data_IF_483878867513
#
_entry.id   IF_483878867513
#
_cell.length_a   1.000
_cell.length_b   1.000
_cell.length_c   1.000
_cell.angle_alpha   90.00
_cell.angle_beta   90.00
_cell.angle_gamma   90.00
#
_symmetry.space_group_name_H-M   'P 1'
#
loop_
_entity.id
_entity.type
_entity.pdbx_description
1 polymer ?
#
# COMPACT_ATOMS: atom_id res chain seq x y z
N UNK A 1 -8.79 -5.28 5.89
CA UNK A 1 -9.22 -4.14 7.02
C UNK A 1 -8.05 -4.53 8.32
N UNK A 2 -7.58 -3.29 8.89
CA UNK A 2 -6.89 -4.31 10.52
C UNK A 2 -8.05 -3.87 11.60
N UNK A 3 -9.38 -4.26 11.34
CA UNK A 3 -10.49 -4.00 12.42
C UNK A 3 -9.99 -5.06 13.88
N UNK A 4 -10.06 -4.88 14.54
CA UNK A 4 -9.83 -5.61 15.93
C UNK A 4 -11.60 -5.97 16.13
N UNK A 5 -11.53 -7.33 16.30
CA UNK A 5 -12.81 -8.10 16.70
C UNK A 5 -12.25 -8.55 17.82
N UNK A 6 -13.02 -8.56 18.79
CA UNK A 6 -12.89 -10.00 20.20
C UNK A 6 -14.12 -10.00 20.46
N UNK A 7 -14.38 -11.06 19.84
CA UNK A 7 -15.82 -12.23 20.32
C UNK A 7 -16.85 -10.84 19.53
N UNK A 8 -17.62 -10.76 20.05
CA UNK A 8 -19.08 -9.61 19.73
C UNK A 8 -18.17 -8.03 19.77
N UNK A 9 -17.18 -7.69 20.09
CA UNK A 9 -16.51 -6.34 20.26
C UNK A 9 -16.32 -5.81 19.17
N UNK A 10 -15.59 -5.34 18.71
CA UNK A 10 -15.69 -4.32 17.15
C UNK A 10 -14.86 -2.77 17.42
N UNK A 11 -13.69 -2.82 17.69
CA UNK A 11 -13.19 -1.48 17.31
C UNK A 11 -12.48 -1.20 16.58
N UNK A 12 -12.76 0.15 16.45
CA UNK A 12 -12.47 1.48 14.81
C UNK A 12 -12.17 2.87 15.03
N UNK A 13 -11.29 2.92 14.37
CA UNK A 13 -11.14 4.31 14.12
C UNK A 13 -12.59 4.97 13.14
N UNK A 14 -12.21 6.43 13.09
CA UNK A 14 -13.28 7.16 11.95
C UNK A 14 -13.02 6.78 10.62
N UNK A 15 -11.79 6.17 10.38
CA UNK A 15 -11.15 6.19 9.07
C UNK A 15 -11.17 4.79 8.59
N UNK A 16 -11.82 3.54 9.43
CA UNK A 16 -12.26 2.98 8.76
C UNK A 16 -13.66 2.54 8.70
N UNK A 17 -14.62 3.30 8.93
CA UNK A 17 -15.81 3.44 8.22
C UNK A 17 -16.20 4.83 7.04
N UNK A 18 -14.85 5.21 6.44
CA UNK A 18 -14.90 5.31 5.46
C UNK A 18 -15.10 4.69 4.22
N UNK A 19 -15.80 5.26 2.87
CA UNK A 19 -16.03 4.73 1.74
C UNK A 19 -14.61 4.37 1.56
N UNK A 20 -14.09 3.12 0.41
CA UNK A 20 -12.77 3.23 -0.24
C UNK A 20 -12.72 3.80 -0.98
N UNK A 21 -11.64 4.91 -1.09
CA UNK A 21 -11.39 5.64 -2.01
C UNK A 21 -10.40 5.30 -3.16
N UNK A 22 -10.93 4.91 -4.36
CA UNK A 22 -9.92 4.58 -5.25
C UNK A 22 -8.82 5.65 -5.74
N UNK A 23 -8.73 6.44 -5.12
CA UNK A 23 -7.99 7.14 -5.77
C UNK A 23 -6.48 7.41 -5.55
N UNK A 24 -5.74 6.58 -4.34
CA UNK A 24 -4.78 6.71 -3.38
C UNK A 24 -3.49 5.79 -3.81
N UNK A 25 -3.62 4.85 -5.05
CA UNK A 25 -3.00 4.14 -5.47
C UNK A 25 -2.25 3.79 -6.89
N UNK A 26 -2.26 5.19 -7.37
CA UNK A 26 -1.28 5.30 -8.77
C UNK A 26 0.07 5.65 -8.04
N UNK A 27 1.29 5.33 -8.51
CA UNK A 27 2.64 5.62 -8.03
C UNK A 27 3.39 6.70 -8.68
N UNK A 28 2.93 7.67 -7.87
CA UNK A 28 2.98 9.04 -8.26
C UNK A 28 4.50 8.94 -8.48
N UNK A 29 5.04 9.76 -9.64
CA UNK A 29 6.94 9.76 -9.43
C UNK A 29 7.45 10.31 -8.33
N UNK A 30 6.52 11.06 -7.11
CA UNK A 30 7.00 11.56 -6.16
C UNK A 30 7.14 10.73 -4.78
N UNK A 31 8.57 10.20 -4.17
CA UNK A 31 8.12 9.74 -3.27
C UNK A 31 7.38 10.30 -2.22
N UNK A 32 6.39 9.12 -2.07
CA UNK A 32 4.91 9.34 -1.14
C UNK A 32 5.65 9.70 0.42
N UNK A 33 6.35 9.23 1.00
CA UNK A 33 7.11 9.52 2.45
C UNK A 33 7.58 10.68 2.52
N UNK A 34 7.70 12.09 1.77
CA UNK A 34 7.76 12.95 1.63
C UNK A 34 6.59 13.88 1.90
N UNK A 35 5.21 13.12 1.01
CA UNK A 35 4.02 13.98 0.61
C UNK A 35 3.21 13.55 2.15
N UNK A 36 3.57 12.27 3.14
CA UNK A 36 2.85 12.45 4.54
C UNK A 36 3.71 13.29 5.05
N UNK A 37 4.55 13.69 5.76
CA UNK A 37 5.46 14.31 6.12
C UNK A 37 4.91 15.91 6.05
N UNK A 38 5.00 16.36 4.81
CA UNK A 38 4.87 17.44 4.19
C UNK A 38 2.75 17.63 4.70
N UNK A 39 2.59 16.63 4.34
CA UNK A 39 0.79 16.61 5.54
C UNK A 39 0.77 17.15 6.41
N UNK A 40 1.67 16.28 7.40
CA UNK A 40 1.66 16.48 8.83
C UNK A 40 2.17 17.64 9.35
N UNK A 41 2.90 18.22 8.49
CA UNK A 41 3.67 19.75 8.80
C UNK A 41 2.67 20.84 8.45
N UNK A 42 1.97 20.76 7.20
CA UNK A 42 0.90 21.54 6.87
C UNK A 42 -0.26 21.80 7.58
N UNK A 43 -0.66 20.52 8.24
CA UNK A 43 -2.10 20.46 9.08
C UNK A 43 -1.36 21.25 10.25
N UNK A 44 -0.24 21.03 11.32
CA UNK A 44 0.61 21.46 12.05
C UNK A 44 0.71 22.57 12.16
N UNK A 45 1.12 23.58 10.82
CA UNK A 45 0.86 24.88 10.86
C UNK A 45 -0.47 25.63 10.46
N UNK A 46 -1.53 25.21 10.41
CA UNK A 46 -2.85 25.59 10.44
C UNK A 46 -2.91 25.69 11.75
N UNK A 47 -3.52 24.36 12.37
CA UNK A 47 -3.38 24.49 13.81
C UNK A 47 -2.64 25.68 14.79
N UNK A 48 -1.53 25.73 14.45
CA UNK A 48 -0.51 26.53 15.46
C UNK A 48 -1.13 27.95 15.09
N UNK A 49 -1.48 28.30 13.73
CA UNK A 49 -2.24 29.90 13.50
C UNK A 49 -3.47 29.51 14.20
N UNK A 50 -4.17 28.98 14.38
CA UNK A 50 -5.70 28.48 15.09
C UNK A 50 -5.37 28.70 16.76
N UNK A 51 -4.77 28.02 17.03
CA UNK A 51 -4.45 28.03 18.63
C UNK A 51 -3.97 29.69 19.11
N UNK A 52 -3.77 30.63 18.32
CA UNK A 52 -3.32 32.16 18.92
C UNK A 52 -4.66 32.62 18.70
N UNK A 53 -5.71 31.76 18.21
CA UNK A 53 -7.19 32.84 18.71
C UNK A 53 -7.99 32.09 19.29
N UNK A 54 -7.64 32.61 20.28
CA UNK A 54 -7.97 32.78 22.26
C UNK A 54 -8.83 31.61 22.38
N UNK A 55 -8.34 30.63 22.92
CA UNK A 55 -9.40 29.75 24.63
C UNK A 55 -10.27 28.61 24.43
N UNK A 56 -10.92 28.46 23.23
CA UNK A 56 -12.37 27.86 22.63
C UNK A 56 -12.12 26.67 21.75
N UNK A 57 -10.44 27.06 21.45
CA UNK A 57 -10.14 25.78 19.86
C UNK A 57 -9.44 24.63 20.82
N UNK A 58 -9.72 23.80 20.51
CA UNK A 58 -9.50 22.31 20.95
C UNK A 58 -8.43 21.57 19.63
N UNK A 59 -7.48 21.90 19.45
CA UNK A 59 -6.71 20.89 18.85
C UNK A 59 -6.68 19.27 19.31
N UNK A 60 -6.29 18.28 18.11
CA UNK A 60 -6.14 16.84 18.34
C UNK A 60 -7.42 16.18 19.19
N UNK A 61 -9.02 16.82 19.45
CA UNK A 61 -10.01 16.66 19.92
C UNK A 61 -10.09 15.06 19.43
N UNK A 62 -10.32 14.09 21.07
CA UNK A 62 -9.69 12.83 21.08
C UNK A 62 -11.53 12.42 21.12
N UNK A 63 -11.94 11.79 20.55
CA UNK A 63 -13.50 11.16 20.95
C UNK A 63 -13.24 9.79 20.55
N UNK A 64 -14.51 9.12 21.25
CA UNK A 64 -15.18 7.49 21.97
C UNK A 64 -16.47 7.43 22.18
N UNK A 65 -17.39 6.67 21.45
CA UNK A 65 -18.29 6.40 21.53
C UNK A 65 -18.61 4.75 21.24
N UNK A 66 -19.06 3.96 21.84
CA UNK A 66 -19.45 2.54 21.70
C UNK A 66 -20.94 2.53 21.19
N UNK A 67 -21.31 1.99 20.29
CA UNK A 67 -22.90 1.72 19.14
C UNK A 67 -22.77 0.59 19.61
N UNK A 68 -24.29 -0.12 20.10
CA UNK A 68 -25.00 -1.91 19.41
C UNK A 68 -25.33 -1.56 18.43
N UNK A 69 -25.07 -3.11 17.71
CA UNK A 69 -25.39 -3.09 16.28
C UNK A 69 -25.71 -4.74 16.12
N UNK A 70 -27.43 -5.40 16.34
CA UNK A 70 -27.41 -6.71 16.44
C UNK A 70 -26.46 -7.29 17.64
N UNK A 71 -25.84 -8.37 17.26
CA UNK A 71 -25.03 -9.26 18.55
C UNK A 71 -23.59 -8.38 18.68
N UNK A 72 -23.55 -7.35 17.77
CA UNK A 72 -21.81 -6.60 18.28
C UNK A 72 -22.16 -5.48 18.98
N UNK A 73 -20.61 -4.84 19.53
CA UNK A 73 -20.70 -3.49 20.13
C UNK A 73 -19.57 -3.52 19.01
N UNK A 74 -20.23 -1.64 18.35
CA UNK A 74 -18.55 -0.96 18.10
C UNK A 74 -18.34 0.03 18.81
N UNK A 75 -16.88 0.00 18.92
CA UNK A 75 -16.50 1.17 19.87
C UNK A 75 -15.73 2.02 19.21
N UNK A 76 -16.13 2.91 18.15
CA UNK A 76 -15.34 4.08 17.24
C UNK A 76 -14.47 4.93 18.14
N UNK A 77 -13.03 5.24 17.91
CA UNK A 77 -12.07 6.31 18.17
C UNK A 77 -12.04 7.10 17.12
N UNK A 78 -11.57 8.04 17.47
CA UNK A 78 -11.38 9.49 16.84
C UNK A 78 -10.42 10.61 16.95
N UNK A 79 -10.30 11.24 16.46
CA UNK A 79 -9.30 12.07 16.59
C UNK A 79 -9.62 13.66 15.74
N UNK A 80 -10.02 14.48 15.90
CA UNK A 80 -10.58 15.47 15.64
C UNK A 80 -9.56 16.71 15.41
N UNK A 81 -9.52 16.94 13.90
CA UNK A 81 -8.54 17.99 14.12
C UNK A 81 -8.44 19.78 14.47
N UNK A 82 -9.68 19.50 14.86
CA UNK A 82 -10.04 21.14 15.72
C UNK A 82 -11.70 21.18 16.10
N UNK A 83 -11.67 21.57 16.93
CA UNK A 83 -12.82 21.66 17.97
C UNK A 83 -13.12 23.07 18.50
N UNK A 84 -14.00 24.27 18.00
CA UNK A 84 -14.38 25.44 18.72
C UNK A 84 -15.71 25.28 19.11
N UNK A 85 -15.66 25.95 20.41
CA UNK A 85 -16.96 25.58 21.17
C UNK A 85 -17.17 27.17 21.49
N UNK A 86 -18.28 27.15 20.75
CA UNK A 86 -19.11 28.43 21.02
C UNK A 86 -20.82 28.47 21.75
N UNK A 87 -20.87 29.31 22.92
CA UNK A 87 -22.52 29.17 23.52
C UNK A 87 -23.38 28.25 22.76
N UNK A 88 -23.72 28.22 21.97
CA UNK A 88 -25.23 27.69 21.15
C UNK A 88 -24.95 27.03 20.02
N UNK A 89 -23.57 26.98 19.43
CA UNK A 89 -22.51 26.01 18.50
C UNK A 89 -21.21 25.65 18.59
N UNK A 90 -21.21 24.53 18.00
CA UNK A 90 -19.56 23.91 18.24
C UNK A 90 -19.63 23.93 16.29
N UNK A 91 -18.11 24.47 16.01
CA UNK A 91 -17.29 24.42 14.98
C UNK A 91 -16.49 23.11 14.65
N UNK A 92 -16.61 22.10 13.77
CA UNK A 92 -15.36 21.12 13.73
C UNK A 92 -14.77 21.29 12.36
N UNK A 93 -13.55 20.79 12.62
CA UNK A 93 -12.23 21.15 11.26
C UNK A 93 -12.01 19.95 11.31
N UNK A 94 -11.91 19.25 10.22
CA UNK A 94 -10.41 18.09 9.44
C UNK A 94 -10.00 18.91 8.25
N UNK A 95 -8.48 18.25 8.82
CA UNK A 95 -7.95 19.47 7.63
C UNK A 95 -7.00 17.70 7.06
N UNK A 96 -7.17 18.17 5.66
CA UNK A 96 -6.98 17.01 4.56
C UNK A 96 -5.34 17.86 3.86
N UNK A 97 -4.31 17.42 3.18
CA UNK A 97 -3.62 18.07 2.32
C UNK A 97 -3.48 17.45 0.50
N UNK A 98 -3.78 17.99 -0.32
CA UNK A 98 -4.40 17.65 -1.03
C UNK A 98 -2.67 18.54 -2.55
N UNK A 99 -2.39 17.90 -3.85
CA UNK A 99 -1.45 17.96 -4.77
C UNK A 99 -1.96 18.42 -5.78
N UNK A 100 -2.66 19.73 -5.69
CA UNK A 100 -3.22 20.44 -7.29
C UNK A 100 -2.42 21.25 -7.97
N UNK A 101 -2.45 21.49 -9.26
CA UNK A 101 -2.05 22.67 -9.96
C UNK A 101 -3.12 23.96 -8.95
N UNK A 102 -2.66 25.05 -9.33
CA UNK A 102 -3.15 26.15 -8.70
C UNK A 102 -4.66 26.48 -9.67
N UNK A 103 -4.93 26.25 -10.91
CA UNK A 103 -5.75 26.38 -11.42
C UNK A 103 -7.05 25.15 -11.09
N UNK A 104 -6.70 24.21 -10.50
CA UNK A 104 -7.35 23.06 -10.22
C UNK A 104 -7.89 23.00 -8.76
N UNK A 105 -6.83 23.97 -8.15
CA UNK A 105 -7.28 24.12 -6.31
C UNK A 105 -8.62 25.25 -6.40
N UNK A 106 -8.22 25.47 -7.39
CA UNK A 106 -9.30 27.02 -7.21
C UNK A 106 -10.60 26.66 -7.93
N UNK A 107 -10.75 25.75 -8.52
CA UNK A 107 -11.77 25.03 -9.09
C UNK A 107 -12.60 23.71 -8.23
N UNK A 108 -11.92 23.43 -7.31
CA UNK A 108 -11.95 22.00 -6.68
C UNK A 108 -12.92 22.41 -5.69
N UNK A 109 -14.04 20.80 -5.42
CA UNK A 109 -14.97 21.02 -5.19
C UNK A 109 -14.86 19.34 -4.40
N UNK A 110 -15.75 19.55 -3.48
CA UNK A 110 -15.47 18.67 -2.20
C UNK A 110 -15.91 17.28 -2.42
N UNK A 111 -16.89 17.09 -3.59
CA UNK A 111 -17.67 16.30 -3.85
C UNK A 111 -16.76 14.98 -4.69
N UNK A 112 -15.35 15.62 -4.69
CA UNK A 112 -14.24 14.67 -5.52
C UNK A 112 -13.49 13.88 -4.50
N UNK A 113 -14.19 14.53 -3.45
CA UNK A 113 -13.29 13.95 -2.09
C UNK A 113 -14.17 13.21 -0.93
N UNK A 114 -15.31 12.13 -1.40
CA UNK A 114 -16.23 11.94 -0.34
C UNK A 114 -15.82 11.51 1.00
N UNK A 115 -14.90 10.83 0.91
CA UNK A 115 -14.10 9.94 2.06
C UNK A 115 -13.65 11.46 3.28
N UNK A 116 -13.47 12.16 2.88
CA UNK A 116 -12.90 13.51 3.77
C UNK A 116 -14.33 14.27 4.25
N UNK A 117 -15.26 14.12 3.46
CA UNK A 117 -16.62 14.84 4.12
C UNK A 117 -17.44 13.59 4.44
N UNK A 118 -17.28 12.37 4.98
CA UNK A 118 -17.76 11.08 5.70
C UNK A 118 -17.20 11.41 6.85
N UNK A 119 -15.58 11.56 6.70
CA UNK A 119 -14.78 11.51 8.19
C UNK A 119 -15.13 13.02 8.47
N UNK A 120 -15.26 13.87 8.51
CA UNK A 120 -16.04 15.27 9.69
C UNK A 120 -17.57 14.73 9.90
N UNK A 121 -18.79 14.40 8.69
CA UNK A 121 -19.77 14.34 9.36
C UNK A 121 -19.78 13.04 10.42
N UNK A 122 -18.56 11.90 10.36
CA UNK A 122 -19.07 11.18 11.35
C UNK A 122 -18.41 11.71 12.56
N UNK A 123 -17.55 12.36 12.59
CA UNK A 123 -16.36 13.33 13.85
C UNK A 123 -18.14 14.08 14.08
N UNK A 124 -18.69 15.12 13.69
CA UNK A 124 -20.41 15.77 13.90
C UNK A 124 -21.00 14.80 14.86
N UNK A 125 -21.35 14.06 14.40
CA UNK A 125 -22.49 12.35 14.48
C UNK A 125 -21.76 12.27 15.89
N UNK A 126 -20.61 11.60 16.43
CA UNK A 126 -19.87 11.26 17.24
C UNK A 126 -20.02 12.52 18.60
N UNK A 127 -19.94 13.72 18.61
CA UNK A 127 -19.66 14.61 19.43
C UNK A 127 -21.22 15.34 19.57
N UNK A 128 -22.50 14.55 19.01
CA UNK A 128 -23.43 15.38 18.64
C UNK A 128 -24.05 15.53 21.08
N UNK A 129 -23.82 14.21 21.80
CA UNK A 129 -23.98 13.76 23.05
C UNK A 129 -23.40 14.69 23.84
N UNK A 130 -22.61 15.52 23.41
CA UNK A 130 -21.47 16.08 24.34
C UNK A 130 -21.53 17.74 24.34
N UNK A 131 -22.03 17.87 23.53
CA UNK A 131 -23.23 19.47 23.34
C UNK A 131 -24.14 19.84 23.59
N UNK A 132 -24.78 18.90 24.23
CA UNK A 132 -26.27 19.57 25.05
C UNK A 132 -27.41 20.36 23.57
N UNK A 133 -27.30 20.04 22.32
CA UNK A 133 -28.11 20.58 21.43
C UNK A 133 -27.80 22.03 20.73
N UNK A 134 -26.33 22.58 21.02
CA UNK A 134 -25.43 22.90 20.30
C UNK A 134 -25.76 22.72 18.62
N UNK A 135 -25.75 24.01 17.98
CA UNK A 135 -25.59 23.51 16.56
C UNK A 135 -23.91 22.82 16.38
N UNK A 136 -24.00 22.00 15.59
CA UNK A 136 -22.92 21.31 14.73
C UNK A 136 -22.82 21.66 12.92
N UNK A 137 -21.43 22.51 13.40
CA UNK A 137 -20.92 23.02 11.82
C UNK A 137 -19.56 22.62 11.84
N UNK A 138 -19.70 21.40 10.70
CA UNK A 138 -18.17 20.71 10.79
C UNK A 138 -18.33 21.67 9.12
N UNK A 139 -16.74 21.57 9.24
CA UNK A 139 -16.02 22.18 7.81
C UNK A 139 -14.86 21.21 7.72
N UNK A 140 -14.22 21.01 6.50
CA UNK A 140 -13.60 20.21 5.53
C UNK A 140 -12.45 21.23 5.20
N UNK A 141 -11.20 21.07 5.22
CA UNK A 141 -10.24 21.89 5.32
C UNK A 141 -9.03 21.78 3.96
N UNK A 142 -8.83 22.02 3.50
CA UNK A 142 -7.93 21.43 1.97
C UNK A 142 -6.54 22.44 1.74
N UNK A 143 -5.62 21.80 1.80
CA UNK A 143 -4.97 22.68 2.24
C UNK A 143 -3.40 22.09 0.88
N UNK A 144 -3.52 22.88 -0.10
CA UNK A 144 -2.72 22.46 -0.77
C UNK A 144 -0.58 22.46 -0.93
N UNK A 145 -0.51 21.25 -1.16
CA UNK A 145 0.90 21.74 -0.70
C UNK A 145 2.24 21.89 -1.12
N UNK A 146 1.91 22.59 -2.49
CA UNK A 146 2.46 23.21 -3.83
C UNK A 146 2.91 24.90 -3.37
N UNK A 147 1.86 25.15 -2.84
CA UNK A 147 2.01 26.62 -2.39
C UNK A 147 1.19 27.20 -1.43
N UNK A 148 0.82 25.88 -0.46
CA UNK A 148 0.43 26.39 1.32
C UNK A 148 -0.74 26.42 1.13
N UNK A 149 -1.91 27.15 0.01
CA UNK A 149 -3.12 27.65 -0.38
C UNK A 149 -4.03 27.05 0.36
N UNK A 150 -5.51 27.75 1.39
CA UNK A 150 -6.12 26.85 1.72
C UNK A 150 -7.56 27.35 1.50
N UNK A 151 -8.55 26.15 1.55
CA UNK A 151 -9.58 26.39 1.19
C UNK A 151 -10.39 25.61 2.08
N UNK A 152 -11.70 26.58 2.89
CA UNK A 152 -12.65 25.98 4.28
C UNK A 152 -13.67 25.45 3.22
N UNK A 153 -14.27 24.63 4.14
CA UNK A 153 -16.17 24.03 2.99
C UNK A 153 -16.71 23.80 4.36
N UNK A 154 -17.84 24.44 4.21
CA UNK A 154 -18.85 23.89 5.00
C UNK A 154 -19.07 22.71 4.54
N UNK A 155 -19.43 21.83 5.42
CA UNK A 155 -20.23 20.20 5.31
C UNK A 155 -21.80 20.51 5.36
N UNK A 156 -22.49 20.31 4.63
CA UNK A 156 -24.24 19.96 5.59
C UNK A 156 -24.57 19.06 5.97
N UNK A 157 -24.61 19.08 7.18
CA UNK A 157 -24.66 17.72 8.15
C UNK A 157 -26.10 17.67 8.86
N UNK A 158 -26.82 16.61 8.43
CA UNK A 158 -28.35 16.02 9.13
C UNK A 158 -27.95 14.74 10.04
N UNK A 159 -28.11 14.96 11.23
CA UNK A 159 -28.00 13.85 12.08
C UNK A 159 -28.60 12.53 11.71
N UNK A 160 -29.60 12.56 11.20
CA UNK A 160 -30.72 11.15 10.77
C UNK A 160 -29.87 10.90 9.33
N UNK A 161 -29.56 11.44 8.33
CA UNK A 161 -28.83 11.28 7.40
C UNK A 161 -27.69 10.31 7.52
N UNK A 162 -26.50 10.47 8.32
CA UNK A 162 -25.35 10.40 9.03
C UNK A 162 -25.35 9.21 9.63
N UNK A 163 -26.54 9.09 10.74
CA UNK A 163 -26.74 7.81 11.25
C UNK A 163 -26.98 6.47 10.15
N UNK A 164 -27.93 6.84 9.68
CA UNK A 164 -28.26 5.88 8.42
C UNK A 164 -27.51 5.74 7.73
N UNK A 165 -26.22 6.57 7.72
CA UNK A 165 -24.75 6.36 6.66
C UNK A 165 -24.14 5.40 7.48
N UNK A 166 -23.50 6.15 9.18
CA UNK A 166 -23.24 5.08 9.58
C UNK A 166 -23.80 3.46 10.39
N UNK A 167 -24.99 3.45 10.09
CA UNK A 167 -25.59 2.10 10.71
C UNK A 167 -25.40 0.89 9.12
N UNK A 168 -25.46 1.58 7.58
CA UNK A 168 -25.06 1.14 6.73
C UNK A 168 -23.64 0.41 6.62
N UNK A 169 -22.57 1.37 7.25
CA UNK A 169 -21.24 1.36 7.63
C UNK A 169 -20.70 -0.38 8.27
N UNK A 170 -21.98 -0.26 9.51
CA UNK A 170 -21.79 -1.23 10.55
C UNK A 170 -21.90 -2.37 9.63
N UNK A 171 -23.40 -2.59 9.36
CA UNK A 171 -24.06 -3.56 8.48
C UNK A 171 -22.74 -4.33 7.35
N UNK A 172 -22.06 -3.42 6.66
CA UNK A 172 -20.66 -3.44 6.12
C UNK A 172 -19.56 -4.35 6.38
N UNK A 173 -19.57 -4.10 7.33
CA UNK A 173 -18.45 -4.21 8.18
C UNK A 173 -19.03 -5.99 8.63
N UNK A 174 -20.16 -6.10 9.48
CA UNK A 174 -20.80 -7.53 10.15
C UNK A 174 -20.05 -8.16 8.88
N UNK A 175 -20.96 -8.23 7.11
CA UNK A 175 -20.60 -8.61 6.68
C UNK A 175 -19.42 -8.94 5.78
N UNK A 176 -18.66 -8.14 5.94
CA UNK A 176 -17.29 -8.47 5.98
C UNK A 176 -16.63 -9.34 6.68
N UNK A 177 -16.97 -9.01 7.92
CA UNK A 177 -16.06 -10.44 9.04
C UNK A 177 -16.71 -11.57 9.04
N UNK A 178 -18.28 -11.40 8.37
CA UNK A 178 -19.09 -12.88 8.53
C UNK A 178 -18.05 -14.13 6.68
N UNK A 179 -17.76 -13.27 6.00
CA UNK A 179 -17.22 -13.69 4.63
C UNK A 179 -15.96 -13.60 5.17
N UNK A 180 -14.94 -13.36 6.03
CA UNK A 180 -13.73 -13.50 6.11
C UNK A 180 -13.95 -14.83 7.02
N UNK A 181 -14.67 -15.05 8.37
CA UNK A 181 -15.25 -16.19 8.80
C UNK A 181 -15.18 -17.42 7.59
N UNK A 182 -16.15 -17.18 7.07
CA UNK A 182 -16.58 -18.54 5.60
C UNK A 182 -15.51 -18.92 5.06
N UNK A 183 -14.76 -17.77 4.17
CA UNK A 183 -13.25 -17.82 3.50
C UNK A 183 -12.24 -18.29 4.68
N UNK A 184 -11.95 -18.22 5.74
CA UNK A 184 -11.22 -19.07 6.63
C UNK A 184 -11.58 -20.73 6.58
N UNK A 185 -12.95 -21.17 6.97
CA UNK A 185 -13.43 -21.88 7.17
C UNK A 185 -13.49 -23.19 6.01
N UNK A 186 -13.65 -22.24 4.73
CA UNK A 186 -13.61 -22.87 3.49
C UNK A 186 -12.22 -22.94 3.14
N UNK A 187 -11.40 -22.35 2.98
CA UNK A 187 -10.10 -22.41 2.70
C UNK A 187 -9.27 -23.58 4.03
N UNK A 188 -9.80 -23.69 5.05
CA UNK A 188 -9.35 -25.21 5.90
C UNK A 188 -9.41 -26.21 5.64
N UNK A 189 -10.68 -26.22 5.08
CA UNK A 189 -11.14 -27.40 4.65
C UNK A 189 -10.72 -27.82 2.98
N UNK A 190 -10.41 -26.69 1.85
CA UNK A 190 -9.47 -26.99 0.80
C UNK A 190 -8.05 -27.35 1.04
N UNK A 191 -7.30 -26.87 1.81
CA UNK A 191 -6.24 -27.31 2.28
C UNK A 191 -6.24 -28.51 3.06
N UNK A 192 -7.22 -28.87 3.91
CA UNK A 192 -6.90 -30.02 4.57
C UNK A 192 -6.75 -31.51 3.51
N UNK A 193 -7.00 -31.31 2.18
CA UNK A 193 -7.40 -32.68 1.14
C UNK A 193 -6.17 -32.17 0.83
N UNK A 194 -5.18 -31.64 0.75
CA UNK A 194 -3.91 -31.45 -0.48
C UNK A 194 -2.68 -32.29 0.48
N UNK A 195 -2.13 -33.13 -0.71
CA UNK A 195 -0.79 -33.49 -0.35
C UNK A 195 -0.17 -32.93 -0.66
N UNK A 196 1.07 -32.60 0.29
CA UNK A 196 2.17 -31.72 0.12
C UNK A 196 3.45 -32.46 -0.23
N UNK A 197 3.56 -32.82 -1.37
CA UNK A 197 4.55 -34.06 -2.16
C UNK A 197 6.11 -33.35 -2.01
N UNK A 198 7.17 -33.51 -0.83
CA UNK A 198 8.64 -33.36 -1.15
C UNK A 198 9.38 -34.37 -2.48
N UNK A 199 9.93 -33.82 -3.49
CA UNK A 199 10.46 -34.20 -4.28
C UNK A 199 11.65 -35.54 -4.12
N UNK A 200 12.13 -35.27 -2.99
CA UNK A 200 12.86 -36.57 -2.05
C UNK A 200 12.20 -36.48 -0.35
N UNK A 201 12.27 -37.75 0.10
CA UNK A 201 12.18 -37.49 1.43
C UNK A 201 13.39 -37.04 2.24
N UNK A 202 13.58 -36.30 2.94
CA UNK A 202 14.77 -36.45 3.51
C UNK A 202 14.77 -36.09 5.36
N UNK A 203 15.43 -36.49 5.81
CA UNK A 203 14.89 -36.32 7.39
C UNK A 203 15.46 -34.82 7.51
N UNK A 204 16.33 -33.91 7.55
CA UNK A 204 16.74 -32.83 7.00
C UNK A 204 15.26 -31.52 6.59
N UNK A 205 14.58 -31.93 5.77
CA UNK A 205 13.59 -31.53 5.39
C UNK A 205 12.43 -31.54 5.98
N UNK A 206 12.23 -32.40 7.20
CA UNK A 206 11.14 -32.85 7.91
C UNK A 206 11.62 -31.59 9.21
N UNK A 207 12.50 -32.17 9.74
CA UNK A 207 13.34 -30.56 10.70
C UNK A 207 13.17 -29.69 10.34
N UNK A 208 13.38 -29.21 8.82
CA UNK A 208 13.00 -27.53 8.80
C UNK A 208 11.87 -27.13 8.64
N UNK A 209 11.08 -28.16 8.26
CA UNK A 209 9.13 -28.01 8.29
C UNK A 209 8.41 -27.58 9.40
N UNK A 210 9.20 -28.53 10.55
CA UNK A 210 8.80 -28.81 11.87
C UNK A 210 9.30 -27.54 12.58
N UNK A 211 10.20 -26.87 12.61
CA UNK A 211 10.58 -25.57 12.94
C UNK A 211 10.49 -24.41 12.24
N UNK A 212 9.97 -24.38 10.94
CA UNK A 212 9.00 -23.44 10.21
C UNK A 212 7.72 -23.30 10.75
N UNK A 213 7.16 -24.14 11.15
CA UNK A 213 5.56 -24.36 11.65
C UNK A 213 5.60 -24.10 12.85
N UNK A 214 6.73 -24.36 13.86
CA UNK A 214 6.83 -23.91 15.62
C UNK A 214 6.88 -22.32 15.06
N UNK A 215 8.08 -21.49 14.56
CA UNK A 215 8.16 -20.18 14.32
C UNK A 215 6.54 -19.29 13.84
N UNK A 216 6.02 -20.21 13.14
CA UNK A 216 4.80 -19.12 12.58
C UNK A 216 3.36 -18.95 13.20
N UNK A 217 3.82 -20.03 14.14
CA UNK A 217 2.49 -20.32 15.65
C UNK A 217 2.50 -19.27 16.61
N UNK A 218 4.44 -18.86 16.83
CA UNK A 218 4.90 -18.40 17.59
C UNK A 218 5.13 -16.84 17.36
N UNK A 219 4.84 -16.73 15.87
CA UNK A 219 5.15 -15.78 15.16
C UNK A 219 6.32 -14.91 15.58
N UNK A 220 7.57 -16.09 15.67
CA UNK A 220 8.79 -15.41 15.72
C UNK A 220 9.87 -15.21 14.44
N UNK A 221 11.12 -14.75 14.61
CA UNK A 221 11.95 -15.02 13.11
C UNK A 221 13.01 -16.23 13.16
N UNK A 222 12.91 -16.65 12.04
CA UNK A 222 13.58 -18.01 12.14
C UNK A 222 14.71 -17.70 11.30
N UNK A 223 16.39 -17.96 11.35
CA UNK A 223 17.34 -18.15 10.68
C UNK A 223 17.90 -19.50 10.33
N UNK A 224 17.71 -20.13 9.15
CA UNK A 224 17.88 -21.70 8.89
C UNK A 224 19.10 -21.86 7.62
N UNK A 225 20.27 -22.70 8.40
CA UNK A 225 21.28 -23.05 7.74
C UNK A 225 21.50 -24.06 7.28
N UNK A 226 21.30 -24.14 5.89
CA UNK A 226 21.18 -25.74 5.23
C UNK A 226 21.96 -26.04 3.96
N UNK A 227 22.85 -26.96 3.67
CA UNK A 227 23.29 -27.10 2.62
C UNK A 227 22.62 -26.70 1.35
N UNK A 228 23.09 -26.70 -0.16
CA UNK A 228 22.70 -26.72 -1.32
C UNK A 228 21.82 -27.62 -2.17
N UNK A 229 20.73 -27.96 -2.60
CA UNK A 229 20.33 -29.33 -2.86
C UNK A 229 19.47 -29.90 -2.09
N UNK A 230 19.28 -29.65 -0.69
CA UNK A 230 18.39 -30.38 0.36
C UNK A 230 16.79 -29.97 -0.09
N UNK A 231 16.42 -29.27 -0.70
CA UNK A 231 15.08 -28.70 -0.94
C UNK A 231 14.20 -27.86 0.06
N UNK A 232 15.50 -27.07 0.37
CA UNK A 232 15.12 -25.89 1.20
C UNK A 232 13.95 -24.71 0.74
N UNK A 233 13.36 -24.79 -0.52
CA UNK A 233 12.74 -23.81 -1.17
C UNK A 233 11.19 -25.01 -0.41
N UNK A 234 11.20 -25.94 -0.69
CA UNK A 234 9.98 -26.65 -0.44
C UNK A 234 9.45 -26.91 1.22
N UNK A 235 10.66 -26.95 1.81
CA UNK A 235 10.66 -26.93 3.77
C UNK A 235 10.56 -25.84 4.00
N UNK A 236 10.62 -24.59 3.14
CA UNK A 236 10.18 -23.45 3.69
C UNK A 236 8.68 -23.56 3.27
N UNK A 237 8.48 -23.37 1.90
CA UNK A 237 6.83 -23.02 1.30
C UNK A 237 6.08 -23.42 1.64
N UNK A 238 5.92 -24.96 2.16
CA UNK A 238 4.71 -26.04 2.69
C UNK A 238 4.32 -25.47 3.79
N UNK A 239 4.94 -25.87 4.69
CA UNK A 239 4.38 -24.81 6.57
C UNK A 239 3.89 -23.69 6.05
N UNK A 240 4.58 -22.86 5.60
CA UNK A 240 4.29 -21.49 5.61
C UNK A 240 2.53 -21.70 4.78
N UNK A 241 2.45 -22.01 3.14
CA UNK A 241 1.73 -22.24 2.84
C UNK A 241 0.29 -23.03 3.56
N UNK A 242 0.65 -24.20 4.22
CA UNK A 242 -0.36 -24.77 5.05
C UNK A 242 -0.79 -23.72 6.51
N UNK A 243 0.55 -22.98 6.58
CA UNK A 243 -0.05 -21.71 7.72
C UNK A 243 -1.15 -20.94 7.19
N UNK A 244 -0.45 -19.91 6.18
CA UNK A 244 -0.88 -18.78 5.78
C UNK A 244 -1.75 -18.93 4.89
N UNK A 245 -2.16 -19.99 4.12
CA UNK A 245 -3.49 -19.84 3.35
C UNK A 245 -4.51 -19.75 3.93
N UNK A 246 -5.22 -20.95 5.11
CA UNK A 246 -6.19 -20.81 5.56
C UNK A 246 -6.52 -19.76 6.36
N UNK A 247 -5.82 -19.21 7.00
CA UNK A 247 -5.72 -17.92 7.63
C UNK A 247 -6.00 -16.17 6.78
N UNK A 248 -5.84 -16.73 5.37
CA UNK A 248 -6.00 -15.23 4.07
C UNK A 248 -4.45 -14.71 4.58
N UNK A 249 -3.33 -14.94 5.04
CA UNK A 249 -2.08 -14.39 4.90
C UNK A 249 -1.26 -14.54 3.87
N UNK A 250 -0.51 -13.55 3.31
CA UNK A 250 0.07 -14.29 1.78
C UNK A 250 1.43 -14.04 2.25
N UNK A 251 2.18 -14.84 1.77
CA UNK A 251 3.68 -15.11 1.60
C UNK A 251 4.41 -14.48 0.47
N UNK A 252 5.55 -13.37 0.77
CA UNK A 252 6.31 -13.08 0.08
C UNK A 252 7.65 -13.86 0.24
N UNK A 253 7.90 -14.29 -0.86
CA UNK A 253 9.35 -14.85 -1.14
C UNK A 253 10.27 -14.54 -1.69
N UNK A 254 11.26 -13.97 -1.05
CA UNK A 254 12.07 -12.80 -1.57
C UNK A 254 13.34 -13.97 -2.31
N UNK A 255 14.30 -13.60 -3.70
CA UNK A 255 14.96 -13.97 -4.17
C UNK A 255 15.94 -13.53 -5.08
N UNK A 256 17.32 -13.57 -5.33
CA UNK A 256 17.94 -12.68 -6.10
C UNK A 256 18.31 -13.05 -7.54
N UNK A 257 17.61 -14.72 -7.99
CA UNK A 257 17.58 -15.49 -8.99
C UNK A 257 16.29 -15.55 -9.73
N UNK A 258 16.15 -15.23 -10.65
CA UNK A 258 15.50 -16.18 -11.63
C UNK A 258 15.45 -17.37 -11.78
N UNK A 259 16.03 -17.98 -11.51
CA UNK A 259 16.51 -19.67 -11.46
C UNK A 259 15.62 -20.01 -10.18
N UNK A 260 16.11 -19.21 -9.27
CA UNK A 260 15.08 -19.77 -8.01
C UNK A 260 13.84 -19.31 -7.86
N UNK A 261 12.75 -18.67 -9.02
CA UNK A 261 11.70 -18.17 -9.17
C UNK A 261 11.19 -19.64 -9.66
N UNK A 262 11.79 -20.16 -10.60
CA UNK A 262 11.35 -21.41 -11.43
C UNK A 262 11.11 -22.20 -10.63
N UNK A 263 11.86 -22.58 -9.13
CA UNK A 263 11.54 -23.86 -8.64
C UNK A 263 10.64 -23.27 -7.31
N UNK A 264 10.28 -22.27 -7.52
CA UNK A 264 9.14 -21.92 -6.35
C UNK A 264 7.56 -22.84 -7.63
N UNK A 265 7.91 -22.18 -8.55
CA UNK A 265 6.85 -22.60 -9.70
C UNK A 265 6.47 -23.95 -9.48
N UNK A 266 7.74 -24.69 -10.01
CA UNK A 266 7.85 -25.88 -9.72
C UNK A 266 7.14 -26.77 -8.75
N UNK A 267 7.64 -26.08 -7.45
CA UNK A 267 7.42 -26.58 -5.80
C UNK A 267 5.92 -26.10 -5.84
N UNK A 268 5.00 -25.16 -6.15
CA UNK A 268 3.70 -24.94 -6.24
C UNK A 268 2.86 -25.27 -7.01
N UNK A 269 3.20 -25.48 -8.24
CA UNK A 269 2.69 -26.38 -9.35
C UNK A 269 1.85 -27.75 -9.14
N UNK A 270 1.86 -28.48 -8.40
CA UNK A 270 1.61 -29.97 -7.93
C UNK A 270 0.32 -29.79 -7.02
N UNK A 271 0.25 -28.45 -5.53
CA UNK A 271 -0.92 -27.97 -5.04
C UNK A 271 -1.91 -27.17 -5.47
N UNK A 272 -1.73 -26.56 -6.54
CA UNK A 272 -2.72 -25.78 -7.33
C UNK A 272 -2.95 -27.23 -8.60
N UNK A 273 -2.41 -28.24 -9.13
CA UNK A 273 -3.45 -29.07 -9.87
C UNK A 273 -3.81 -29.99 -8.96
N UNK A 274 -3.75 -30.24 -7.86
CA UNK A 274 -4.55 -30.73 -6.46
C UNK A 274 -5.83 -30.22 -6.38
N UNK A 275 -6.02 -28.64 -6.90
CA UNK A 275 -7.27 -27.99 -7.02
C UNK A 275 -7.43 -27.29 -5.82
N UNK A 276 -5.91 -26.62 -5.39
CA UNK A 276 -6.06 -25.86 -3.93
C UNK A 276 -5.68 -24.38 -5.10
N UNK A 277 -7.27 -24.25 -4.85
CA UNK A 277 -6.95 -22.30 -5.26
C UNK A 277 -6.03 -21.44 -4.80
N UNK A 278 -4.73 -22.00 -4.82
CA UNK A 278 -3.46 -20.88 -4.42
C UNK A 278 -3.25 -19.92 -5.56
N UNK A 279 -3.14 -18.80 -5.57
CA UNK A 279 -2.52 -18.00 -5.88
C UNK A 279 -1.49 -17.29 -6.45
N UNK A 280 -0.67 -17.89 -6.87
CA UNK A 280 0.93 -17.21 -6.80
C UNK A 280 1.34 -16.41 -7.77
N UNK A 281 1.87 -15.05 -7.79
CA UNK A 281 2.33 -14.45 -8.58
C UNK A 281 3.82 -13.85 -8.52
N UNK A 282 4.17 -13.68 -9.39
CA UNK A 282 5.45 -13.69 -10.27
C UNK A 282 5.79 -11.73 -10.59
N UNK A 283 6.73 -11.61 -9.94
CA UNK A 283 7.72 -9.95 -10.43
C UNK A 283 8.82 -10.11 -11.00
N UNK A 284 8.46 -9.29 -11.95
CA UNK A 284 9.72 -8.80 -12.15
C UNK A 284 9.96 -7.54 -12.77
N UNK A 285 11.23 -7.35 -12.89
CA UNK A 285 11.57 -5.86 -12.78
C UNK A 285 10.72 -4.58 -13.74
N UNK A 286 10.59 -3.63 -13.34
CA UNK A 286 9.99 -2.59 -14.20
C UNK A 286 9.96 -2.20 -15.56
N UNK A 287 11.38 -2.26 -15.50
CA UNK A 287 11.77 -2.18 -16.90
C UNK A 287 12.07 -3.01 -17.67
N UNK A 288 11.96 -4.37 -17.33
CA UNK A 288 11.82 -5.40 -17.94
C UNK A 288 10.34 -5.52 -18.29
N UNK A 289 9.41 -5.37 -17.99
CA UNK A 289 7.57 -5.35 -17.91
C UNK A 289 7.28 -3.70 -18.88
N UNK A 290 8.21 -2.89 -19.35
CA UNK A 290 8.06 -2.05 -20.06
C UNK A 290 7.72 -2.28 -21.60
N UNK A 291 6.27 -1.57 -21.72
CA UNK A 291 5.85 -1.88 -23.08
C UNK A 291 5.99 -1.04 -24.11
N UNK A 292 6.64 0.03 -23.59
CA UNK A 292 7.32 0.98 -24.56
C UNK A 292 8.71 1.29 -24.70
N UNK A 293 9.38 1.14 -26.12
CA UNK A 293 10.74 1.82 -25.95
C UNK A 293 11.75 2.24 -25.23
N UNK A 294 11.00 3.86 -24.75
CA UNK A 294 11.73 4.81 -23.98
C UNK A 294 10.72 4.41 -22.27
N UNK A 295 11.71 3.90 -21.54
CA UNK A 295 11.17 4.08 -20.54
C UNK A 295 11.42 5.56 -19.17
N UNK A 296 9.80 6.34 -19.65
CA UNK A 296 9.39 7.23 -18.76
C UNK A 296 8.08 6.78 -18.11
N UNK A 297 8.03 6.59 -17.08
CA UNK A 297 6.66 6.36 -15.94
C UNK A 297 5.80 7.50 -15.55
N UNK A 298 4.75 7.82 -16.63
CA UNK A 298 3.87 8.92 -16.02
C UNK A 298 2.88 9.06 -17.03
N UNK A 299 1.74 9.22 -16.55
CA UNK A 299 0.37 9.07 -16.89
C UNK A 299 0.35 9.91 -18.42
N UNK A 300 0.55 11.18 -17.96
CA UNK A 300 1.03 11.86 -19.41
C UNK A 300 1.61 11.94 -20.82
N UNK A 301 2.50 10.80 -20.38
CA UNK A 301 3.60 10.70 -21.21
C UNK A 301 3.34 8.71 -22.13
N UNK A 302 2.69 8.08 -21.27
CA UNK A 302 3.17 6.61 -21.11
C UNK A 302 1.27 6.38 -21.66
N UNK A 303 1.36 5.73 -22.81
CA UNK A 303 0.06 5.71 -23.14
C UNK A 303 -0.88 4.79 -22.54
N UNK A 304 -0.04 3.58 -21.84
CA UNK A 304 -0.92 2.41 -21.24
C UNK A 304 -0.64 2.81 -19.36
N UNK A 305 -0.74 3.96 -19.33
CA UNK A 305 -0.86 4.85 -18.12
C UNK A 305 -2.07 5.36 -17.93
N UNK A 306 -2.17 6.37 -19.24
CA UNK A 306 -3.13 6.67 -19.43
C UNK A 306 -4.46 6.07 -19.70
N UNK A 307 -5.26 6.55 -18.58
CA UNK A 307 -6.62 6.18 -18.09
C UNK A 307 -6.40 4.87 -17.71
N UNK A 308 -5.75 3.75 -16.99
CA UNK A 308 -5.04 2.98 -17.02
C UNK A 308 -6.48 2.10 -15.73
N UNK A 309 -7.29 3.04 -14.96
CA UNK A 309 -7.97 2.62 -14.02
C UNK A 309 -9.54 1.92 -14.75
N UNK A 310 -9.92 2.88 -15.49
CA UNK A 310 -11.02 2.74 -16.32
C UNK A 310 -11.06 1.36 -17.56
N UNK A 311 -9.71 1.53 -18.09
CA UNK A 311 -9.49 0.33 -19.23
C UNK A 311 -9.06 -0.87 -18.43
N UNK A 312 -8.71 -0.66 -17.17
CA UNK A 312 -8.59 -1.95 -16.02
C UNK A 312 -9.96 -2.74 -15.85
N UNK A 313 -10.75 -1.48 -15.25
CA UNK A 313 -12.23 -2.35 -14.59
C UNK A 313 -12.48 -2.59 -16.51
N UNK A 314 -12.72 -2.36 -17.22
CA UNK A 314 -13.41 -2.61 -18.59
C UNK A 314 -13.23 -3.94 -19.17
N UNK A 315 -11.61 -4.29 -19.10
CA UNK A 315 -10.54 -5.24 -19.13
C UNK A 315 -11.54 -6.80 -18.65
N UNK A 316 -11.72 -6.33 -17.47
CA UNK A 316 -11.89 -7.14 -16.57
C UNK A 316 -10.44 -8.44 -16.13
N UNK A 317 -9.20 -7.88 -16.77
CA UNK A 317 -8.11 -8.70 -16.38
C UNK A 317 -7.42 -9.08 -15.65
N UNK A 318 -7.68 -8.30 -13.77
CA UNK A 318 -7.14 -8.87 -13.01
C UNK A 318 -7.87 -10.34 -12.53
N UNK A 319 -8.98 -10.46 -12.72
CA UNK A 319 -9.88 -11.17 -12.16
C UNK A 319 -9.46 -12.87 -13.10
N UNK A 320 -9.41 -12.59 -14.01
CA UNK A 320 -9.02 -13.56 -15.35
C UNK A 320 -7.53 -13.93 -15.03
N UNK A 321 -6.55 -13.03 -14.74
CA UNK A 321 -5.42 -13.56 -13.93
C UNK A 321 -5.43 -15.06 -13.02
N UNK A 322 -6.24 -14.01 -11.99
CA UNK A 322 -6.42 -14.70 -11.53
C UNK A 322 -7.05 -15.88 -10.80
N UNK A 323 -7.87 -16.31 -11.95
CA UNK A 323 -8.32 -17.61 -12.45
C UNK A 323 -7.54 -18.56 -12.70
N UNK A 324 -6.60 -18.19 -13.28
CA UNK A 324 -5.09 -19.36 -13.64
C UNK A 324 -4.37 -19.72 -12.64
N UNK A 325 -4.72 -19.17 -11.27
CA UNK A 325 -3.78 -19.61 -10.01
C UNK A 325 -2.14 -19.20 -10.06
N UNK A 326 -1.20 -19.28 -11.45
CA UNK A 326 -0.17 -18.78 -11.57
C UNK A 326 -0.14 -17.80 -12.36
N UNK A 327 0.03 -16.64 -11.83
CA UNK A 327 0.00 -15.46 -12.78
C UNK A 327 1.56 -15.15 -12.90
N UNK A 328 2.13 -15.19 -14.06
CA UNK A 328 3.74 -14.98 -14.40
C UNK A 328 3.56 -14.22 -15.16
N UNK A 329 4.64 -13.43 -15.00
CA UNK A 329 5.59 -12.14 -15.74
C UNK A 329 4.93 -12.43 -17.05
N UNK A 330 5.01 -12.85 -18.00
CA UNK A 330 5.17 -12.98 -19.51
C UNK A 330 3.07 -13.32 -19.70
N UNK A 331 2.64 -14.02 -19.32
CA UNK A 331 1.18 -13.91 -19.20
C UNK A 331 0.36 -12.84 -19.15
N UNK A 332 1.05 -12.19 -17.59
CA UNK A 332 0.79 -10.70 -17.65
C UNK A 332 1.20 -9.59 -18.68
N UNK A 333 2.52 -9.48 -19.23
CA UNK A 333 2.80 -8.84 -20.15
C UNK A 333 2.02 -8.57 -21.41
N UNK A 334 1.54 -9.95 -22.16
CA UNK A 334 0.96 -10.34 -23.30
C UNK A 334 -0.36 -9.50 -23.46
N UNK A 335 -0.87 -9.86 -22.17
CA UNK A 335 -2.76 -9.73 -21.81
C UNK A 335 -2.90 -7.99 -21.85
N UNK A 336 -2.04 -7.32 -20.64
CA UNK A 336 -1.78 -6.20 -20.62
C UNK A 336 -1.22 -5.19 -21.47
N UNK A 337 -0.58 -5.70 -22.42
CA UNK A 337 -0.32 -5.57 -23.74
C UNK A 337 -1.50 -5.29 -25.09
N UNK A 338 -2.07 -6.45 -24.65
CA UNK A 338 -3.26 -6.59 -26.09
C UNK A 338 -4.32 -5.02 -25.23
N UNK A 339 -4.52 -4.95 -24.54
CA UNK A 339 -5.70 -3.73 -23.22
C UNK A 339 -5.34 -2.66 -23.58
N UNK A 340 -4.00 -2.56 -23.82
CA UNK A 340 -3.11 -0.77 -23.76
C UNK A 340 -3.21 -0.50 -22.13
N UNK A 341 -3.13 -1.90 -21.38
CA UNK A 341 -2.73 -1.59 -19.74
C UNK A 341 -1.12 -1.97 -19.80
N UNK A 342 -0.79 -0.86 -18.64
CA UNK A 342 0.93 -1.14 -17.88
C UNK A 342 1.04 -1.98 -17.85
N UNK A 343 1.98 -3.50 -18.29
CA UNK A 343 2.15 -4.48 -17.36
C UNK A 343 1.97 -4.49 -16.21
N UNK A 344 3.60 -3.83 -15.74
CA UNK A 344 3.83 -3.59 -14.65
C UNK A 344 3.33 -3.34 -13.14
N UNK A 345 2.21 -2.33 -13.95
CA UNK A 345 1.48 -1.65 -13.02
C UNK A 345 0.16 -2.98 -12.72
N UNK A 346 -0.30 -4.05 -13.48
CA UNK A 346 -1.29 -4.91 -13.90
C UNK A 346 -0.91 -6.22 -12.99
N UNK A 347 0.84 -6.24 -12.87
CA UNK A 347 1.19 -7.01 -12.02
C UNK A 347 0.97 -6.48 -10.37
N UNK A 348 0.92 -5.46 -10.16
CA UNK A 348 1.01 -5.32 -8.87
C UNK A 348 -0.53 -5.43 -8.38
N UNK A 349 -1.15 -4.77 -9.33
CA UNK A 349 -2.66 -5.15 -9.43
C UNK A 349 -3.15 -6.16 -8.76
N UNK A 350 -2.63 -7.70 -9.77
CA UNK A 350 -2.59 -9.05 -9.40
C UNK A 350 -2.40 -9.72 -7.90
N UNK A 351 -0.85 -8.66 -7.80
CA UNK A 351 -0.13 -9.33 -6.69
C UNK A 351 -1.07 -8.83 -5.58
N UNK A 352 -1.68 -7.80 -5.74
CA UNK A 352 -2.68 -7.46 -4.30
C UNK A 352 -3.98 -8.63 -3.60
N UNK A 353 -3.82 -9.38 -5.15
CA UNK A 353 -4.84 -10.71 -4.43
C UNK A 353 -3.89 -12.23 -4.82
N UNK A 354 -2.83 -12.31 -4.68
CA UNK A 354 -1.92 -13.11 -4.33
C UNK A 354 -1.92 -13.64 -3.02
N UNK A 355 -1.78 -15.24 -2.73
CA UNK A 355 -1.82 -15.50 -1.67
C UNK A 355 0.05 -16.05 -1.65
N UNK A 356 0.60 -16.00 -2.88
CA UNK A 356 2.00 -16.49 -2.78
C UNK A 356 2.83 -15.35 -3.62
N UNK A 357 3.60 -14.52 -3.12
CA UNK A 357 4.69 -13.29 -3.86
C UNK A 357 5.88 -13.51 -4.21
N UNK A 358 6.06 -13.67 -5.80
CA UNK A 358 7.58 -13.92 -5.57
C UNK A 358 8.43 -12.89 -6.18
N UNK A 359 9.41 -12.59 -5.40
CA UNK A 359 10.18 -11.60 -6.25
C UNK A 359 11.70 -11.12 -5.77
N UNK A 360 12.13 -9.89 -6.22
CA UNK A 360 13.76 -9.55 -5.92
C UNK A 360 13.41 -9.03 -4.51
N UNK A 361 14.93 -8.94 -3.82
CA UNK A 361 14.60 -8.18 -2.17
C UNK A 361 14.50 -6.82 -2.40
N UNK A 362 14.75 -6.43 -3.16
CA UNK A 362 14.57 -4.95 -3.72
C UNK A 362 13.45 -4.32 -3.18
N UNK A 363 12.11 -5.09 -3.62
CA UNK A 363 10.97 -5.18 -3.01
C UNK A 363 10.23 -4.90 -1.89
N UNK A 364 10.96 -5.51 -1.03
CA UNK A 364 10.96 -5.45 0.52
C UNK A 364 11.91 -4.79 1.08
N UNK A 365 13.18 -4.28 0.88
CA UNK A 365 14.56 -3.79 1.63
C UNK A 365 14.72 -2.68 0.59
N UNK A 366 14.63 -2.06 -0.27
CA UNK A 366 15.47 -0.98 -1.35
C UNK A 366 14.03 0.15 -0.43
N UNK A 367 14.80 1.31 -0.24
CA UNK A 367 13.58 2.35 0.30
C UNK A 367 12.68 3.07 -0.85
N UNK A 368 14.02 2.87 -2.31
CA UNK A 368 13.56 3.48 -3.13
C UNK A 368 11.92 2.83 -3.67
N UNK A 369 12.12 1.51 -4.17
CA UNK A 369 11.48 0.91 -4.77
C UNK A 369 10.39 -0.10 -4.24
N UNK A 370 10.80 0.18 -2.71
CA UNK A 370 9.68 -0.72 -1.78
C UNK A 370 7.82 -0.69 -2.10
N UNK A 371 7.21 -1.61 -2.31
CA UNK A 371 6.31 -2.29 -2.74
C UNK A 371 5.00 -1.36 -1.71
N UNK A 372 5.45 -0.26 -1.67
CA UNK A 372 4.13 0.23 -0.42
C UNK A 372 2.61 0.29 -0.85
N UNK A 373 2.11 -0.49 -1.61
CA UNK A 373 1.14 -0.88 -2.24
C UNK A 373 0.79 -2.22 -1.56
N UNK A 374 1.57 -2.85 -1.66
CA UNK A 374 1.15 -4.31 -1.12
C UNK A 374 1.28 -4.30 0.73
N UNK A 375 1.91 -3.80 1.28
CA UNK A 375 2.14 -3.11 2.44
C UNK A 375 1.87 -2.29 2.98
N UNK A 376 0.11 -2.43 2.70
CA UNK A 376 -0.86 -1.31 3.03
C UNK A 376 -0.81 -1.23 4.77
N UNK A 377 -0.94 -2.36 5.71
CA UNK A 377 -0.96 -2.61 6.89
C UNK A 377 0.35 -2.22 7.71
N UNK A 378 0.44 -1.15 8.49
CA UNK A 378 1.48 -0.66 9.08
C UNK A 378 2.14 -1.71 9.66
N UNK A 379 1.84 -2.94 10.61
CA UNK A 379 2.23 -3.83 11.09
C UNK A 379 2.64 -4.96 10.29
N UNK A 380 2.36 -5.05 9.09
CA UNK A 380 2.56 -6.13 8.10
C UNK A 380 1.81 -7.34 8.13
N UNK A 381 1.18 -7.34 9.48
CA UNK A 381 0.35 -8.64 9.88
C UNK A 381 -0.45 -9.53 9.44
N UNK A 382 -0.92 -9.12 8.12
CA UNK A 382 -0.99 -10.27 6.98
C UNK A 382 0.20 -10.85 6.27
N UNK A 383 1.27 -10.73 6.19
CA UNK A 383 2.65 -11.00 6.08
C UNK A 383 3.16 -11.71 6.54
N UNK A 384 3.75 -13.21 5.56
CA UNK A 384 4.99 -13.75 5.78
C UNK A 384 5.90 -13.27 4.81
N UNK A 385 7.11 -13.23 5.32
CA UNK A 385 8.49 -13.32 4.59
C UNK A 385 9.59 -14.53 4.57
N UNK A 386 10.07 -14.51 3.65
CA UNK A 386 10.78 -16.04 2.97
C UNK A 386 11.71 -15.06 1.86
N UNK A 387 12.90 -15.19 3.21
CA UNK A 387 14.38 -14.44 2.69
C UNK A 387 15.13 -15.74 1.76
N UNK A 388 15.10 -15.80 0.53
CA UNK A 388 16.15 -17.49 -0.01
C UNK A 388 17.44 -16.66 -0.25
N UNK A 389 18.35 -17.45 -0.02
CA UNK A 389 19.54 -17.29 -0.23
C UNK A 389 20.30 -15.30 0.72
N UNK A 390 19.71 -15.61 1.65
CA UNK A 390 20.15 -14.84 2.40
C UNK A 390 21.16 -13.91 2.95
N UNK A 391 22.16 -14.21 2.33
CA UNK A 391 23.53 -14.16 2.64
C UNK A 391 23.92 -13.11 1.62
N UNK A 392 23.32 -12.83 0.34
CA UNK A 392 23.14 -12.32 -0.64
C UNK A 392 23.10 -10.47 0.24
N UNK A 393 21.94 -10.53 0.95
CA UNK A 393 21.06 -9.00 1.57
C UNK A 393 21.73 -7.95 1.72
N UNK A 394 22.84 -8.83 2.43
CA UNK A 394 23.63 -7.83 3.74
C UNK A 394 24.27 -6.65 2.39
N UNK A 395 25.19 -7.07 1.54
CA UNK A 395 25.97 -6.79 0.61
C UNK A 395 25.08 -5.38 -0.01
N UNK A 396 23.78 -6.19 -0.28
CA UNK A 396 22.90 -5.62 -1.20
C UNK A 396 21.99 -4.55 -0.49
N UNK A 397 22.15 -4.42 0.86
CA UNK A 397 21.41 -3.35 2.05
C UNK A 397 21.95 -2.09 2.14
N UNK A 398 23.35 -2.42 1.94
CA UNK A 398 24.67 -1.20 2.36
C UNK A 398 24.26 -0.55 0.79
N UNK A 399 24.12 -1.31 -0.46
CA UNK A 399 24.23 -0.55 -1.34
C UNK A 399 22.98 0.20 -1.61
N UNK A 400 21.99 0.33 -0.98
CA UNK A 400 20.93 0.88 -0.89
C UNK A 400 20.48 2.13 -0.75
N UNK A 401 21.34 2.09 0.90
CA UNK A 401 21.96 3.51 0.94
C UNK A 401 23.00 4.24 0.94
N UNK A 402 24.13 3.61 -0.24
CA UNK A 402 25.36 3.67 -0.41
C UNK A 402 24.88 4.69 -1.84
N UNK A 403 24.59 5.77 -2.42
CA UNK A 403 24.19 5.82 -3.47
C UNK A 403 25.54 6.57 -3.80
N UNK A 404 26.14 6.20 -5.35
CA UNK A 404 27.82 6.77 -5.77
C UNK A 404 27.05 7.39 -7.06
N UNK A 405 27.72 8.68 -6.83
CA UNK A 405 28.08 9.00 -8.13
C UNK A 405 29.36 9.07 -8.85
N UNK A 406 29.26 8.54 -9.85
CA UNK A 406 30.74 8.31 -10.96
C UNK A 406 30.99 9.27 -11.58
N UNK A 407 32.22 9.98 -11.26
CA UNK A 407 33.06 10.86 -12.45
C UNK A 407 33.22 10.89 -13.50
N UNK A 408 33.60 9.43 -13.74
CA UNK A 408 33.74 8.79 -15.30
C UNK A 408 32.25 8.77 -15.71
N UNK A 409 31.04 7.95 -15.57
CA UNK A 409 29.87 8.77 -15.59
C UNK A 409 29.38 10.00 -16.27
N UNK A 410 29.55 10.97 -14.88
CA UNK A 410 29.31 12.14 -15.19
C UNK A 410 30.19 12.59 -16.67
N UNK A 411 30.94 12.26 -17.11
CA UNK A 411 31.70 13.29 -17.95
C UNK A 411 30.77 12.80 -19.71
N UNK A 412 31.01 11.31 -19.28
CA UNK A 412 30.60 10.69 -20.50
C UNK A 412 29.31 10.88 -20.53
N UNK A 413 28.35 11.77 -19.62
CA UNK A 413 27.03 12.23 -20.03
C UNK A 413 27.42 13.98 -20.61
N UNK A 414 27.93 14.24 -20.26
CA UNK A 414 28.50 15.97 -20.28
C UNK A 414 28.76 15.63 -22.01
N UNK A 415 29.73 15.07 -22.20
CA UNK A 415 30.19 14.76 -23.83
C UNK A 415 29.30 13.95 -24.63
N UNK A 416 28.12 13.47 -24.07
CA UNK A 416 26.99 13.27 -24.95
C UNK A 416 25.76 13.83 -25.00
N UNK A 417 25.57 14.95 -24.29
CA UNK A 417 24.76 15.48 -24.16
C UNK A 417 25.46 17.39 -24.42
N UNK A 418 26.61 17.85 -24.70
CA UNK A 418 27.21 19.03 -24.89
C UNK A 418 26.33 18.96 -26.15
N UNK A 419 26.57 18.32 -27.49
CA UNK A 419 26.30 18.43 -28.58
C UNK A 419 25.28 18.51 -29.40
N UNK A 420 23.93 18.23 -28.26
CA UNK A 420 22.43 18.05 -28.58
C UNK A 420 21.86 19.30 -28.24
N UNK A 421 21.11 19.56 -29.88
CA UNK A 421 20.24 21.39 -29.61
C UNK A 421 19.18 20.89 -28.40
N UNK A 422 19.20 22.08 -28.03
CA UNK A 422 17.47 22.65 -27.27
C UNK A 422 18.11 23.13 -26.02
N UNK A 423 16.84 23.89 -25.53
CA UNK A 423 17.33 24.48 -24.28
C UNK A 423 17.02 23.63 -23.10
N UNK A 424 16.67 22.53 -22.96
CA UNK A 424 16.44 21.33 -22.06
C UNK A 424 18.13 21.03 -21.59
N UNK A 425 18.81 20.43 -23.11
CA UNK A 425 20.00 20.23 -22.52
C UNK A 425 21.58 20.86 -22.53
N UNK A 426 20.88 22.69 -22.55
CA UNK A 426 21.72 23.09 -22.23
C UNK A 426 21.92 23.52 -20.94
N UNK A 427 20.53 23.32 -19.95
CA UNK A 427 20.60 23.58 -18.78
C UNK A 427 21.15 22.13 -18.09
N UNK A 428 20.66 21.65 -18.85
CA UNK A 428 21.02 19.96 -17.97
C UNK A 428 22.81 20.08 -18.20
N UNK A 429 23.28 20.25 -19.26
CA UNK A 429 24.87 20.31 -19.20
C UNK A 429 25.56 21.15 -18.50
N UNK A 430 24.56 22.40 -18.44
CA UNK A 430 25.54 23.71 -17.36
C UNK A 430 25.46 22.64 -15.67
N UNK A 431 24.25 21.80 -15.36
CA UNK A 431 24.33 21.59 -14.33
C UNK A 431 25.06 20.19 -13.82
N UNK A 432 25.28 19.53 -14.95
CA UNK A 432 26.08 18.45 -14.90
C UNK A 432 27.48 19.13 -14.93
N UNK A 433 27.85 19.93 -15.39
CA UNK A 433 29.15 20.46 -15.48
C UNK A 433 29.59 21.29 -14.06
N UNK A 434 28.64 21.83 -13.27
CA UNK A 434 28.67 22.49 -11.89
C UNK A 434 29.00 20.77 -10.81
N UNK A 435 28.36 19.74 -11.36
CA UNK A 435 28.33 18.59 -10.67
C UNK A 435 30.09 18.34 -10.66
N UNK A 436 30.64 18.27 -12.21
CA UNK A 436 31.47 17.70 -12.01
C UNK A 436 33.08 18.89 -11.51
N UNK A 437 32.83 20.25 -11.58
CA UNK A 437 33.73 21.16 -11.03
C UNK A 437 33.42 20.50 -9.06
N UNK A 438 32.30 20.21 -8.41
CA UNK A 438 32.22 19.63 -6.97
C UNK A 438 33.08 18.60 -7.01
N UNK A 439 32.91 17.34 -8.15
CA UNK A 439 33.81 16.40 -7.77
C UNK A 439 35.63 16.78 -7.52
N UNK A 440 35.90 17.67 -8.72
CA UNK A 440 37.42 18.37 -8.59
C UNK A 440 37.59 19.02 -7.40
N UNK A 441 36.77 19.52 -6.76
CA UNK A 441 36.98 19.68 -5.41
C UNK A 441 36.97 18.75 -4.39
N UNK A 442 36.07 18.18 -3.99
CA UNK A 442 36.16 16.92 -3.45
C UNK A 442 37.33 16.23 -3.33
N UNK A 443 38.17 16.10 -5.04
CA UNK A 443 39.24 15.17 -4.81
C UNK A 443 40.55 15.99 -4.02
N UNK A 444 40.79 17.09 -3.76
CA UNK A 444 41.91 18.13 -4.01
C UNK A 444 41.43 18.08 -1.45
N UNK A 445 40.41 17.72 -1.22
CA UNK A 445 40.52 17.26 0.42
C UNK A 445 40.23 16.04 0.65
#
# INVERSE_FOLDING_TARGET
MAIRVEDNQIFLGVRDLLAPSFRQQMVSSFPLPQRGLLGRQAQTKVQRQKNRQYGLFHSEYFIQRTFSYHEYQFTITGRIDGVFRLQQRAEIEEIKSVILTAAEFRRLKIEKYPEFVEQVLFYAYLLQDELEGAEIVPYLILVNLINDAQRKFKVPYHRQATERLLQQRFAQIVANIRRERETIERRRREISVIDFPLPEERPQQQQMMAVVRDCLEEQNHLMVSAPTGTGKTAAALYPAVQFAYPLGKKIFLVTSKNTQQQIVAETLRPLVAQGLKLRVAFLRAREKMCANDVYFCHEAFCPYLKDYQERLQAANLVEELLEQGFITPDAVYDRARSEMLCPFEVSLDAMAHGDVVVGDYNYVFDPAVYLRRLFAKKDHADWILIVDEAHNLYERGMAYLSPALSYEKLRNLISQYESRPGKVYRKLTAALRRLSELFEQLQLE
#
